data_IF_011661804309
#
_entry.id   IF_011661804309
#
_cell.length_a   1.000
_cell.length_b   1.000
_cell.length_c   1.000
_cell.angle_alpha   90.00
_cell.angle_beta   90.00
_cell.angle_gamma   90.00
#
_symmetry.space_group_name_H-M   'P 1'
#
loop_
_entity.id
_entity.type
_entity.pdbx_description
1 polymer ?
#
# COMPACT_ATOMS: atom_id res chain seq x y z
N UNK A 1 -28.37 -6.07 -5.23
CA UNK A 1 -27.44 -4.59 -4.31
C UNK A 1 -26.54 -5.50 -4.26
N UNK A 2 -25.75 -6.56 -4.51
CA UNK A 2 -24.73 -6.86 -4.59
C UNK A 2 -23.61 -6.04 -5.61
N UNK A 3 -24.01 -5.68 -6.17
CA UNK A 3 -22.73 -4.99 -7.10
C UNK A 3 -22.64 -3.35 -6.81
N UNK A 4 -23.31 -2.80 -6.07
CA UNK A 4 -23.42 -1.33 -5.14
C UNK A 4 -22.63 -1.87 -3.74
N UNK A 5 -23.37 -2.86 -3.83
CA UNK A 5 -22.00 -3.24 -1.81
C UNK A 5 -20.39 -3.98 -3.09
N UNK A 6 -20.15 -4.56 -3.50
CA UNK A 6 -19.04 -4.38 -4.54
C UNK A 6 -18.26 -3.03 -4.88
N UNK A 7 -19.15 -1.73 -5.58
CA UNK A 7 -18.68 -0.85 -6.03
C UNK A 7 -18.16 0.00 -4.67
N UNK A 8 -18.90 0.02 -3.34
CA UNK A 8 -18.76 0.43 -2.25
C UNK A 8 -17.58 0.06 -1.78
N UNK A 9 -17.20 -1.22 -1.27
CA UNK A 9 -16.32 -1.86 -0.64
C UNK A 9 -14.76 -1.43 -2.05
N UNK A 10 -14.88 -1.63 -3.63
CA UNK A 10 -14.00 -0.86 -3.97
C UNK A 10 -13.32 0.33 -3.73
N UNK A 11 -14.20 1.18 -3.61
CA UNK A 11 -14.08 2.46 -3.47
C UNK A 11 -13.42 2.72 -2.00
N UNK A 12 -13.54 2.09 -1.26
CA UNK A 12 -13.35 2.47 0.47
C UNK A 12 -12.21 1.83 0.53
N UNK A 13 -11.91 0.83 -0.35
CA UNK A 13 -10.25 0.03 -0.53
C UNK A 13 -9.26 1.06 -0.93
N UNK A 14 -9.79 1.50 -2.00
CA UNK A 14 -8.82 2.49 -3.01
C UNK A 14 -8.93 3.54 -2.23
N UNK A 15 -9.32 4.56 -1.02
CA UNK A 15 -9.76 5.55 -0.67
C UNK A 15 -8.72 5.39 0.79
N UNK A 16 -8.58 4.02 1.32
CA UNK A 16 -7.44 3.38 2.35
C UNK A 16 -5.87 3.61 1.65
N UNK A 17 -5.90 2.87 0.33
CA UNK A 17 -4.56 3.02 0.01
C UNK A 17 -4.24 4.16 0.12
N UNK A 18 -5.14 5.17 -0.79
CA UNK A 18 -4.80 6.68 -1.16
C UNK A 18 -4.40 7.02 0.00
N UNK A 19 -5.37 7.04 0.93
CA UNK A 19 -4.82 7.74 2.18
C UNK A 19 -3.53 7.68 3.24
N UNK A 20 -3.50 6.39 3.29
CA UNK A 20 -2.13 4.98 3.36
C UNK A 20 -0.90 6.38 2.55
N UNK A 21 -0.86 6.26 1.29
CA UNK A 21 0.10 6.51 0.56
C UNK A 21 0.09 8.52 1.02
N UNK A 22 -1.07 8.91 1.33
CA UNK A 22 -0.69 10.21 1.30
C UNK A 22 -0.26 10.57 2.42
N UNK A 23 -0.70 9.77 3.69
CA UNK A 23 0.57 9.68 5.22
C UNK A 23 1.22 9.22 5.27
N UNK A 24 1.91 8.15 4.65
CA UNK A 24 3.29 7.86 4.24
C UNK A 24 4.33 9.10 3.34
N UNK A 25 3.64 9.82 2.36
CA UNK A 25 4.16 10.93 1.98
C UNK A 25 4.78 11.90 3.20
N UNK A 26 3.69 12.32 3.84
CA UNK A 26 3.37 13.46 5.19
C UNK A 26 4.71 13.10 5.63
N UNK A 27 4.79 11.67 6.35
CA UNK A 27 5.66 11.41 6.98
C UNK A 27 6.82 11.18 7.39
N UNK A 28 7.26 11.45 5.15
CA UNK A 28 8.90 12.05 4.82
C UNK A 28 9.49 13.30 4.97
N UNK A 29 8.41 14.21 5.41
CA UNK A 29 8.75 15.59 5.89
C UNK A 29 8.70 15.59 7.50
N UNK A 30 8.01 15.14 8.54
CA UNK A 30 7.16 15.29 9.82
C UNK A 30 8.12 13.73 10.47
N UNK A 31 8.24 12.89 10.43
CA UNK A 31 9.67 11.71 10.47
C UNK A 31 10.84 12.19 10.41
N UNK A 32 11.67 11.74 11.48
CA UNK A 32 13.06 11.57 11.06
C UNK A 32 13.69 10.17 11.18
N UNK A 33 14.77 9.71 10.33
CA UNK A 33 15.57 8.56 10.31
C UNK A 33 14.67 7.53 9.69
N UNK A 34 14.71 6.34 10.41
CA UNK A 34 14.86 5.06 9.84
C UNK A 34 13.00 5.20 9.26
N UNK A 35 12.50 5.38 10.19
CA UNK A 35 11.06 5.44 9.69
C UNK A 35 10.92 6.62 8.39
N UNK A 36 11.12 7.83 8.41
CA UNK A 36 11.23 8.48 7.14
C UNK A 36 11.33 7.18 6.17
N UNK A 37 12.51 6.52 5.93
CA UNK A 37 13.12 5.80 5.25
C UNK A 37 11.77 4.70 5.04
N UNK A 38 11.07 4.47 5.58
CA UNK A 38 10.26 3.15 5.29
C UNK A 38 9.00 3.68 4.60
N UNK A 39 8.83 5.00 5.67
CA UNK A 39 6.80 5.59 4.79
C UNK A 39 7.68 5.94 3.45
N UNK A 40 8.77 6.81 2.61
CA UNK A 40 9.26 6.82 1.95
C UNK A 40 9.17 5.54 0.67
N UNK A 41 9.94 4.24 1.15
CA UNK A 41 10.01 3.05 0.10
C UNK A 41 8.64 3.20 0.18
N UNK A 42 7.72 2.98 1.16
CA UNK A 42 6.40 2.44 1.24
C UNK A 42 5.58 3.42 -0.18
N UNK A 43 5.32 4.82 0.56
CA UNK A 43 4.59 5.76 -0.73
C UNK A 43 5.12 5.35 -2.02
N UNK A 44 6.67 5.43 -2.54
CA UNK A 44 7.13 4.73 -3.76
C UNK A 44 6.85 3.48 -4.71
N UNK A 45 7.09 2.63 -3.20
CA UNK A 45 6.54 1.41 -4.11
C UNK A 45 5.22 1.28 -4.14
N UNK A 46 4.31 1.98 -3.52
CA UNK A 46 2.66 1.91 -3.52
C UNK A 46 2.29 2.58 -5.03
N UNK A 47 2.99 3.66 -5.19
CA UNK A 47 3.22 4.14 -6.42
C UNK A 47 3.58 3.70 -7.41
N UNK A 48 4.84 2.92 -7.31
CA UNK A 48 5.56 1.86 -8.58
C UNK A 48 4.49 0.98 -8.83
N UNK A 49 3.90 -0.31 -7.80
CA UNK A 49 3.00 -1.18 -8.11
C UNK A 49 1.53 -0.41 -8.60
N UNK A 50 0.96 0.69 -8.24
CA UNK A 50 0.02 1.07 -9.52
C UNK A 50 0.27 1.66 -10.70
N UNK A 51 1.59 1.74 -10.69
CA UNK A 51 1.91 2.51 -12.38
C UNK A 51 2.09 1.04 -12.80
N UNK A 52 2.48 0.16 -12.22
CA UNK A 52 2.97 -1.08 -12.84
C UNK A 52 1.30 -1.91 -13.01
N UNK A 53 0.50 -2.05 -12.69
CA UNK A 53 -1.07 -2.34 -13.11
C UNK A 53 -1.60 -1.46 -13.70
N UNK A 54 -1.30 -0.46 -13.79
CA UNK A 54 -2.29 0.33 -15.14
C UNK A 54 -1.33 0.36 -16.37
N UNK A 55 0.40 -0.24 -16.54
CA UNK A 55 0.81 -0.40 -17.49
C UNK A 55 0.45 -2.09 -17.77
N UNK A 56 -0.23 -2.72 -17.35
CA UNK A 56 -0.77 -3.97 -17.31
C UNK A 56 0.72 -5.21 -17.13
N UNK A 57 1.40 -4.70 -16.01
CA UNK A 57 2.89 -5.95 -15.66
C UNK A 57 2.62 -6.03 -14.56
N UNK A 58 2.19 -7.36 -14.82
CA UNK A 58 1.61 -8.33 -13.41
C UNK A 58 2.94 -8.96 -12.97
N UNK A 59 4.20 -9.27 -13.37
CA UNK A 59 4.99 -9.51 -12.68
C UNK A 59 6.01 -8.50 -11.95
N UNK A 60 6.10 -6.94 -12.52
CA UNK A 60 6.58 -6.27 -11.71
C UNK A 60 5.55 -5.47 -11.05
N UNK A 61 4.35 -5.73 -11.01
CA UNK A 61 3.34 -5.00 -9.81
C UNK A 61 3.43 -6.45 -8.69
N UNK A 62 3.77 -7.39 -8.83
CA UNK A 62 4.20 -8.70 -7.49
C UNK A 62 5.27 -7.99 -7.26
N UNK A 63 6.29 -8.14 -7.58
CA UNK A 63 7.76 -7.49 -7.01
C UNK A 63 7.83 -6.50 -6.83
N UNK A 64 7.20 -5.34 -6.43
CA UNK A 64 6.78 -4.53 -6.31
C UNK A 64 5.75 -4.78 -4.87
N UNK A 65 5.08 -5.27 -5.05
CA UNK A 65 4.11 -6.08 -3.77
C UNK A 65 5.18 -6.50 -2.59
N UNK A 66 6.02 -7.08 -2.92
CA UNK A 66 6.39 -8.32 -2.66
C UNK A 66 7.78 -6.94 -1.22
N UNK A 67 8.18 -5.99 -2.42
CA UNK A 67 9.19 -4.95 -1.59
C UNK A 67 7.94 -3.81 -0.55
N UNK A 68 7.02 -3.66 -1.26
CA UNK A 68 6.24 -2.92 -0.61
C UNK A 68 5.50 -3.40 0.92
N UNK A 69 5.16 -5.06 1.11
CA UNK A 69 5.19 -5.81 2.54
C UNK A 69 5.93 -5.45 3.35
N UNK A 70 7.32 -5.55 2.76
CA UNK A 70 8.66 -5.58 3.75
C UNK A 70 8.91 -3.99 3.86
N UNK A 71 8.48 -2.94 2.93
CA UNK A 71 8.49 -1.64 3.84
C UNK A 71 7.11 -1.34 4.55
N UNK A 72 5.93 -1.58 4.17
CA UNK A 72 5.23 -1.78 5.13
C UNK A 72 5.83 -2.27 6.71
N UNK A 73 5.64 -3.51 6.66
CA UNK A 73 6.28 -4.03 7.68
C UNK A 73 7.06 -3.39 8.71
N UNK A 74 8.42 -3.40 8.15
CA UNK A 74 9.11 -1.67 8.89
C UNK A 74 8.47 -0.73 9.12
N UNK A 75 7.53 -0.37 8.59
CA UNK A 75 6.73 1.02 8.90
C UNK A 75 6.13 0.71 10.02
N UNK A 76 5.46 -0.47 9.81
CA UNK A 76 4.56 -0.75 11.22
C UNK A 76 5.29 -0.85 12.44
N UNK A 77 6.39 -1.72 12.82
CA UNK A 77 6.92 -2.29 13.48
C UNK A 77 7.65 -0.49 14.36
N UNK A 78 7.84 0.08 13.21
CA UNK A 78 8.47 0.89 13.70
C UNK A 78 7.65 2.52 14.28
N UNK A 79 5.97 2.34 13.41
CA UNK A 79 4.78 3.44 14.36
C UNK A 79 4.73 2.91 15.24
N UNK A 80 4.20 3.55 16.25
CA UNK A 80 3.16 2.99 17.37
C UNK A 80 1.70 3.65 17.70
N UNK A 81 1.08 3.36 18.25
CA UNK A 81 -0.65 3.65 18.24
C UNK A 81 -1.00 3.20 17.09
N UNK A 82 -2.40 4.42 17.09
CA UNK A 82 -3.22 4.56 15.27
C UNK A 82 -2.23 4.31 14.36
N UNK A 83 -1.23 5.34 14.37
CA UNK A 83 -0.75 5.45 12.95
C UNK A 83 0.05 4.61 12.37
N UNK A 84 -0.20 2.95 13.33
CA UNK A 84 -0.18 1.63 12.35
C UNK A 84 -1.12 1.19 11.25
N UNK A 85 -2.12 1.79 11.68
CA UNK A 85 -3.16 1.76 10.39
C UNK A 85 -3.05 1.70 9.07
N UNK A 86 -2.47 2.76 8.33
CA UNK A 86 -1.97 3.10 7.48
C UNK A 86 -0.80 2.30 7.08
N UNK A 87 0.15 2.22 7.63
CA UNK A 87 1.23 0.97 7.07
C UNK A 87 0.46 -0.12 6.84
N UNK A 88 -0.23 -0.45 7.93
CA UNK A 88 -1.59 -2.21 7.57
C UNK A 88 -2.28 -2.05 6.19
N UNK A 89 -2.59 -0.97 6.03
CA UNK A 89 -3.27 -0.66 4.38
C UNK A 89 -2.26 -0.80 2.90
N UNK A 90 -1.03 -0.67 3.34
CA UNK A 90 -0.09 -0.71 2.15
C UNK A 90 0.39 -2.21 2.92
N UNK A 91 0.22 -2.70 3.34
CA UNK A 91 0.91 -4.28 4.11
C UNK A 91 -0.37 -4.89 2.86
N UNK A 92 -1.48 -4.89 3.15
CA UNK A 92 -2.65 -5.71 2.85
C UNK A 92 -2.62 -5.31 1.21
N UNK A 93 -2.15 -4.37 0.50
CA UNK A 93 -2.38 -4.50 -0.52
C UNK A 93 -1.14 -4.66 -1.15
N UNK A 94 0.02 -4.70 -0.65
CA UNK A 94 1.15 -5.69 -1.44
C UNK A 94 1.28 -6.87 -0.77
N UNK A 95 0.16 -7.68 0.14
CA UNK A 95 -0.27 -9.35 0.10
C UNK A 95 -1.14 -9.40 -1.08
N UNK A 96 -2.30 -8.57 -1.45
CA UNK A 96 -3.59 -8.80 -2.51
C UNK A 96 -2.63 -8.57 -3.36
N UNK A 97 -1.67 -8.09 -4.19
CA UNK A 97 -0.64 -8.17 -5.35
C UNK A 97 -0.21 -9.58 -5.60
N UNK A 98 0.59 -9.80 -4.41
CA UNK A 98 1.21 -10.98 -4.19
C UNK A 98 0.03 -12.23 -4.55
N UNK A 99 -0.97 -12.22 -3.89
CA UNK A 99 -1.98 -13.51 -3.97
C UNK A 99 -3.02 -12.99 -5.61
N UNK A 100 -2.36 -12.26 -6.39
CA UNK A 100 -3.08 -11.80 -7.67
C UNK A 100 -4.06 -11.44 -7.85
N UNK A 101 -4.57 -10.80 -6.08
CA UNK A 101 -5.99 -10.53 -6.08
C UNK A 101 -6.79 -9.13 -6.72
N UNK A 102 -7.48 -8.52 -7.45
CA UNK A 102 -8.24 -9.12 -7.81
C UNK A 102 -8.52 -10.20 -9.21
N UNK A 103 -7.18 -10.04 -9.65
CA UNK A 103 -7.51 -10.57 -11.42
C UNK A 103 -6.51 -11.85 -11.34
N UNK A 104 -6.58 -12.63 -10.28
CA UNK A 104 -5.94 -14.09 -10.61
C UNK A 104 -7.14 -14.67 -10.78
N UNK A 105 -7.95 -14.78 -11.39
CA UNK A 105 -9.01 -15.69 -11.87
C UNK A 105 -8.71 -16.11 -13.34
#
# INVERSE_FOLDING_TARGET
MDQVIQLLIGILVAAGIFAATLFSAVQIYRAAGRLRLAHAAAAALTLAAMACLSLGWWGAAQAAGALLCLAALAALALERGWNRLLPAFQLLFGAALLARLPFGG
#
